data_IF_984973913814
#
_entry.id   IF_984973913814
#
_cell.length_a   1.000
_cell.length_b   1.000
_cell.length_c   1.000
_cell.angle_alpha   90.00
_cell.angle_beta   90.00
_cell.angle_gamma   90.00
#
_symmetry.space_group_name_H-M   'P 1'
#
loop_
_entity.id
_entity.type
_entity.pdbx_description
1 polymer ?
#
# COMPACT_ATOMS: atom_id res chain seq x y z
N UNK A 1 -5.18 3.78 7.11
CA UNK A 1 -5.32 3.46 8.59
C UNK A 1 -4.88 4.53 9.18
N UNK A 2 -4.13 5.09 9.21
CA UNK A 2 -4.01 6.94 9.57
C UNK A 2 -4.58 8.08 8.83
N UNK A 3 -4.19 7.94 7.74
CA UNK A 3 -4.97 8.73 6.30
C UNK A 3 -6.33 8.30 6.12
N UNK A 4 -6.99 7.43 7.00
CA UNK A 4 -8.03 7.16 6.33
C UNK A 4 -8.78 5.88 5.84
N UNK A 5 -7.57 5.18 5.13
CA UNK A 5 -7.44 4.95 3.43
C UNK A 5 -7.76 3.06 4.18
N UNK A 6 -8.39 2.36 3.62
CA UNK A 6 -8.88 0.73 3.81
C UNK A 6 -8.39 -0.38 2.78
N UNK A 7 -8.51 0.37 1.42
CA UNK A 7 -7.91 -0.54 0.49
C UNK A 7 -6.31 -0.31 0.40
N UNK A 8 -6.01 -1.59 0.03
CA UNK A 8 -4.36 -1.02 -0.04
C UNK A 8 -3.94 -2.13 -1.17
N UNK A 9 -2.93 -1.64 -2.16
CA UNK A 9 -2.18 -2.71 -2.69
C UNK A 9 -1.07 -3.10 -2.41
N UNK A 10 -0.33 -4.34 -1.89
CA UNK A 10 1.15 -4.78 -1.43
C UNK A 10 1.67 -5.37 -2.67
N UNK A 11 2.58 -4.52 -3.08
CA UNK A 11 3.79 -4.89 -4.01
C UNK A 11 5.34 -5.15 -3.49
N UNK A 12 5.51 -6.62 -3.73
CA UNK A 12 6.74 -6.88 -3.58
C UNK A 12 7.25 -7.46 -4.31
N UNK A 13 8.76 -8.59 -4.09
CA UNK A 13 8.94 -9.40 -5.28
C UNK A 13 8.58 -10.45 -4.65
N UNK A 14 8.70 -11.41 -5.96
CA UNK A 14 7.75 -13.05 -6.18
C UNK A 14 7.74 -13.48 -4.70
N UNK A 15 9.00 -13.62 -4.42
CA UNK A 15 9.62 -14.22 -3.30
C UNK A 15 9.02 -13.94 -2.06
N UNK A 16 8.72 -12.75 -2.09
CA UNK A 16 8.74 -12.09 -0.60
C UNK A 16 7.16 -11.70 -0.58
N UNK A 17 6.15 -12.25 -1.68
CA UNK A 17 4.86 -11.29 -1.54
C UNK A 17 4.12 -12.68 -0.79
N UNK A 18 4.42 -13.79 -0.69
CA UNK A 18 3.88 -15.04 0.23
C UNK A 18 3.82 -14.71 1.54
N UNK A 19 4.97 -14.09 1.79
CA UNK A 19 5.38 -13.97 2.81
C UNK A 19 4.46 -12.75 3.89
N UNK A 20 4.21 -12.11 3.20
CA UNK A 20 3.57 -10.79 3.16
C UNK A 20 2.25 -11.34 3.17
N UNK A 21 1.53 -11.87 2.38
CA UNK A 21 0.05 -12.69 2.32
C UNK A 21 -0.48 -13.32 3.56
N UNK A 22 0.89 -14.24 4.10
CA UNK A 22 1.01 -15.17 5.28
C UNK A 22 0.98 -14.07 6.65
N UNK A 23 0.97 -12.92 6.53
CA UNK A 23 1.41 -12.04 7.44
C UNK A 23 0.39 -11.12 7.76
N UNK A 24 0.07 -10.98 6.58
CA UNK A 24 -1.27 -9.82 6.73
C UNK A 24 -2.45 -10.63 6.11
N UNK A 25 -2.80 -11.29 5.24
CA UNK A 25 -3.85 -12.14 5.20
C UNK A 25 -5.13 -10.94 4.14
N UNK A 26 -5.95 -10.86 4.21
CA UNK A 26 -7.07 -10.37 3.52
C UNK A 26 -7.60 -8.75 4.22
N UNK A 27 -6.25 -8.34 5.46
CA UNK A 27 -6.44 -7.50 6.55
C UNK A 27 -8.00 -7.41 6.73
N UNK A 28 -9.07 -8.46 6.85
CA UNK A 28 -10.16 -7.97 7.10
C UNK A 28 -10.56 -8.77 8.84
N UNK A 29 -9.30 -8.86 9.44
CA UNK A 29 -9.11 -9.17 11.16
C UNK A 29 -8.91 -8.07 11.50
N UNK A 30 -8.46 -6.65 10.83
CA UNK A 30 -8.09 -5.63 11.26
C UNK A 30 -8.91 -4.60 9.97
N UNK A 31 -10.20 -4.93 9.77
CA UNK A 31 -11.38 -3.72 9.07
C UNK A 31 -10.26 -3.13 7.97
N UNK A 32 -9.32 -3.70 7.09
CA UNK A 32 -8.56 -3.46 5.97
C UNK A 32 -9.17 -4.42 4.87
N UNK A 33 -8.74 -4.19 3.85
CA UNK A 33 -8.87 -4.75 2.45
C UNK A 33 -7.38 -5.06 1.95
N UNK A 34 -6.74 -6.04 2.00
CA UNK A 34 -5.11 -6.30 1.12
C UNK A 34 -5.24 -6.54 -0.25
N UNK A 35 -4.92 -6.51 -1.32
CA UNK A 35 -4.54 -6.85 -2.57
C UNK A 35 -2.83 -7.25 -2.11
N UNK A 36 -2.48 -8.07 -3.39
CA UNK A 36 -1.01 -8.50 -3.53
C UNK A 36 -0.92 -7.99 -4.85
N UNK A 37 0.38 -7.60 -5.56
CA UNK A 37 0.72 -8.08 -6.81
C UNK A 37 2.49 -7.99 -6.77
N UNK A 38 2.90 -8.62 -7.66
CA UNK A 38 4.42 -9.28 -7.56
C UNK A 38 5.48 -8.00 -8.76
N UNK A 39 6.05 -7.69 -8.27
CA UNK A 39 7.04 -6.95 -9.03
C UNK A 39 8.39 -7.27 -9.13
N UNK A 40 8.48 -8.04 -10.73
CA UNK A 40 9.30 -9.16 -11.01
C UNK A 40 10.66 -7.98 -11.23
N UNK A 41 11.07 -7.21 -11.20
CA UNK A 41 12.34 -5.92 -11.19
C UNK A 41 11.94 -4.57 -10.24
N UNK A 42 13.40 -4.51 -9.87
CA UNK A 42 12.85 -3.02 -9.76
C UNK A 42 13.19 -1.59 -10.65
N UNK A 43 12.19 -1.56 -11.27
CA UNK A 43 12.69 -0.56 -12.56
C UNK A 43 12.08 1.00 -12.18
N UNK A 44 11.94 0.96 -10.67
CA UNK A 44 11.97 2.46 -10.39
C UNK A 44 10.04 2.61 -9.90
N UNK A 45 9.87 3.48 -8.78
CA UNK A 45 8.81 4.02 -7.80
C UNK A 45 8.09 4.39 -9.14
N UNK A 46 8.03 4.76 -9.65
CA UNK A 46 7.13 5.03 -10.95
C UNK A 46 6.09 3.73 -11.45
N UNK A 47 6.37 2.33 -11.07
CA UNK A 47 6.41 1.16 -11.81
C UNK A 47 5.46 0.77 -10.85
N UNK A 48 5.07 1.24 -10.20
CA UNK A 48 4.08 0.84 -8.54
C UNK A 48 2.28 1.33 -9.51
N UNK A 49 2.52 2.57 -10.32
CA UNK A 49 1.37 2.88 -10.84
C UNK A 49 0.71 2.38 -11.85
N UNK A 50 1.85 1.51 -12.55
CA UNK A 50 1.51 0.59 -13.96
C UNK A 50 0.85 -0.75 -13.53
N UNK A 51 1.74 -1.33 -11.74
CA UNK A 51 1.32 -2.74 -11.57
C UNK A 51 -0.04 -2.66 -10.70
N UNK A 52 -0.19 -1.45 -10.10
CA UNK A 52 -1.19 -1.19 -9.81
C UNK A 52 -2.64 -0.29 -10.15
N UNK A 53 -2.23 -0.60 -11.84
CA UNK A 53 -3.80 -0.16 -12.91
C UNK A 53 -4.97 -0.23 -12.50
N UNK A 54 -5.06 -1.42 -12.41
CA UNK A 54 -6.57 -2.06 -12.10
C UNK A 54 -6.70 -1.49 -11.11
N UNK A 55 -5.72 -2.06 -10.02
CA UNK A 55 -6.25 -1.87 -8.58
C UNK A 55 -6.64 -0.26 -8.31
N UNK A 56 -6.13 1.00 -8.75
CA UNK A 56 -6.08 2.20 -8.76
C UNK A 56 -7.87 2.43 -9.53
N UNK A 57 -7.97 1.76 -10.97
CA UNK A 57 -8.79 2.33 -11.59
C UNK A 57 -9.28 3.56 -11.63
N UNK A 58 -9.75 4.65 -11.41
CA UNK A 58 -10.41 5.96 -11.55
C UNK A 58 -9.81 6.94 -10.36
N UNK A 59 -9.59 6.01 -9.31
CA UNK A 59 -9.67 6.58 -7.97
C UNK A 59 -8.38 7.26 -7.64
N UNK A 60 -8.54 8.34 -6.60
CA UNK A 60 -7.53 9.30 -6.22
C UNK A 60 -6.90 7.66 -5.52
N UNK A 61 -4.96 8.07 -5.39
CA UNK A 61 -3.94 6.87 -5.04
C UNK A 61 -3.31 8.14 -4.04
N UNK A 62 -2.79 7.01 -2.59
CA UNK A 62 -1.60 7.66 -2.11
C UNK A 62 -0.27 6.34 -2.55
N UNK A 63 0.63 6.67 -2.18
CA UNK A 63 1.66 5.98 -2.41
C UNK A 63 2.82 6.35 -1.33
N UNK A 64 3.52 4.84 -0.44
CA UNK A 64 4.08 5.01 0.74
C UNK A 64 5.40 3.85 0.43
N UNK A 65 6.73 3.98 0.78
CA UNK A 65 7.64 3.38 0.54
C UNK A 65 7.41 2.00 1.80
N UNK A 66 7.46 1.45 1.59
CA UNK A 66 7.46 0.04 3.10
C UNK A 66 8.77 0.45 4.35
N UNK A 67 9.72 0.95 4.10
CA UNK A 67 10.77 0.96 4.99
C UNK A 67 10.83 2.40 5.30
N UNK A 68 9.47 3.10 5.05
CA UNK A 68 9.71 5.11 5.27
C UNK A 68 8.78 4.51 7.10
N UNK A 69 9.47 5.39 8.24
CA UNK A 69 9.02 5.30 8.57
C UNK A 69 8.59 6.66 9.48
N UNK A 70 7.19 7.07 9.67
CA UNK A 70 6.82 8.57 10.41
C UNK A 70 5.94 8.56 11.59
N UNK A 71 6.91 9.53 11.95
CA UNK A 71 6.25 9.94 13.90
C UNK A 71 6.55 10.76 14.11
N UNK A 72 5.12 11.82 14.76
CA UNK A 72 5.00 13.44 15.33
C UNK A 72 3.63 13.94 15.94
N UNK A 73 3.88 14.68 16.15
CA UNK A 73 2.31 15.03 16.84
C UNK A 73 1.51 15.83 15.60
N UNK A 74 0.43 15.10 15.27
CA UNK A 74 -0.44 15.62 14.00
C UNK A 74 -0.55 15.24 12.91
N UNK A 75 0.72 14.35 12.88
CA UNK A 75 0.70 13.48 11.60
C UNK A 75 -0.52 13.04 10.91
N UNK A 76 -1.36 12.54 12.09
CA UNK A 76 -2.90 11.89 11.06
C UNK A 76 -3.45 13.07 11.06
N UNK A 77 -3.75 14.35 11.39
CA UNK A 77 -4.43 15.39 10.74
C UNK A 77 -3.65 15.60 9.16
N UNK A 78 -2.20 15.77 9.42
CA UNK A 78 -2.02 16.20 8.05
C UNK A 78 -1.98 15.27 7.06
N UNK A 79 -2.03 14.19 7.30
CA UNK A 79 -2.60 12.94 6.39
C UNK A 79 -3.42 12.92 6.10
N UNK A 80 -4.55 13.10 6.58
CA UNK A 80 -5.98 13.73 6.41
C UNK A 80 -6.54 14.66 5.32
N UNK A 81 -5.42 15.77 5.55
CA UNK A 81 -5.36 16.98 4.18
C UNK A 81 -5.29 16.57 3.17
N UNK A 82 -4.20 15.42 3.04
CA UNK A 82 -3.47 14.89 1.90
C UNK A 82 -4.19 14.18 0.81
N UNK A 83 -5.32 13.57 1.38
CA UNK A 83 -6.55 12.71 0.86
C UNK A 83 -7.48 13.62 0.69
#
# INVERSE_FOLDING_TARGET
>A
MLAGIQEVLIISTPEDLPRFENLLGSGSQIGMKFQYQSQSSPDGIAQAFILGKEFIGSDSVSLILGDNVFYGQGLTDLLHRGT
#
